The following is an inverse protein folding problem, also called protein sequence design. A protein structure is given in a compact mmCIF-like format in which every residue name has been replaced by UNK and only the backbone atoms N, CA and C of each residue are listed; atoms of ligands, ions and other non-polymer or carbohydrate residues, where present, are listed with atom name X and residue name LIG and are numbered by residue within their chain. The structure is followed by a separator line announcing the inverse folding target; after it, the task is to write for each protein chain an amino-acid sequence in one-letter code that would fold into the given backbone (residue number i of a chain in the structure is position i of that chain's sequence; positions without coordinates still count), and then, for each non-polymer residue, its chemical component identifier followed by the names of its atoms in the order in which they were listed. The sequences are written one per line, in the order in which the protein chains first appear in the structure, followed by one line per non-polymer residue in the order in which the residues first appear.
data_IF_863386444975
#
_entry.id   IF_863386444975
#
_cell.length_a   1.000
_cell.length_b   1.000
_cell.length_c   1.000
_cell.angle_alpha   90.00
_cell.angle_beta   90.00
_cell.angle_gamma   90.00
#
_symmetry.space_group_name_H-M   'P 1'
#
loop_
_entity.id
_entity.type
_entity.pdbx_description
1 polymer ?
#
# COMPACT_ATOMS: atom_id res chain seq x y z
N UNK A 1 -2.56 -4.84 7.69
CA UNK A 1 -3.05 -3.90 7.02
C UNK A 1 -1.55 -3.91 6.00
N UNK A 2 -0.91 -3.58 5.14
CA UNK A 2 -0.22 -3.58 4.30
C UNK A 2 -0.02 -2.11 4.77
N UNK A 3 0.68 -1.20 5.26
CA UNK A 3 1.42 0.12 5.49
C UNK A 3 2.60 0.67 4.64
N UNK A 4 2.48 1.76 4.20
CA UNK A 4 3.70 2.34 3.67
C UNK A 4 4.13 3.71 4.37
N UNK A 5 5.50 4.06 4.47
CA UNK A 5 6.44 4.42 5.28
C UNK A 5 7.27 5.17 4.20
N UNK A 6 7.66 6.32 4.45
CA UNK A 6 9.03 6.99 3.97
C UNK A 6 9.88 7.10 4.93
N UNK A 7 11.51 6.80 4.00
CA UNK A 7 12.83 6.77 3.99
C UNK A 7 13.51 7.38 3.97
N UNK A 8 13.97 9.19 4.49
CA UNK A 8 15.00 9.67 3.89
C UNK A 8 16.26 9.50 3.50
N UNK A 9 16.83 9.07 2.85
CA UNK A 9 18.49 8.58 2.58
C UNK A 9 19.21 10.20 1.40
N UNK A 10 20.53 9.54 1.95
CA UNK A 10 21.13 10.89 1.01
C UNK A 10 21.00 11.23 -0.07
N UNK A 11 20.62 10.16 -1.30
CA UNK A 11 20.49 10.42 -2.12
C UNK A 11 18.91 10.80 -3.12
N UNK A 12 17.78 10.61 -2.19
CA UNK A 12 16.48 10.71 -1.98
C UNK A 12 15.78 10.54 -1.28
N UNK A 13 14.35 9.93 -1.30
CA UNK A 13 13.21 9.68 -0.85
C UNK A 13 12.71 7.94 -0.91
N UNK A 14 12.44 7.07 -0.15
CA UNK A 14 11.93 5.95 -0.42
C UNK A 14 10.81 5.45 0.51
N UNK A 15 9.79 5.58 -0.14
CA UNK A 15 8.31 4.82 -0.20
C UNK A 15 8.23 3.46 -0.07
N UNK A 16 7.95 3.20 0.94
CA UNK A 16 8.17 0.76 1.11
C UNK A 16 6.99 0.89 2.48
N UNK A 17 6.56 -0.56 2.09
CA UNK A 17 6.54 -1.37 2.84
C UNK A 17 6.95 -1.36 4.65
N UNK A 18 6.45 -1.23 5.83
CA UNK A 18 6.52 -0.69 6.95
C UNK A 18 7.68 -2.17 7.38
N UNK A 19 8.88 -1.95 7.92
CA UNK A 19 9.55 -2.91 8.23
C UNK A 19 8.77 -3.23 9.44
N UNK A 20 7.84 -3.13 10.26
CA UNK A 20 6.91 -3.62 11.13
C UNK A 20 6.20 -4.66 10.82
N UNK A 21 5.71 -4.97 9.52
CA UNK A 21 4.74 -5.96 8.71
C UNK A 21 5.93 -6.71 8.39
N UNK A 22 7.25 -6.91 7.51
CA UNK A 22 7.66 -8.17 7.68
C UNK A 22 8.39 -8.45 8.66
N UNK A 23 8.58 -8.11 9.92
CA UNK A 23 8.72 -8.31 11.49
C UNK A 23 7.70 -9.51 12.25
N UNK A 24 6.40 -8.68 11.75
CA UNK A 24 5.31 -9.55 12.12
C UNK A 24 5.15 -10.82 11.63
N UNK A 25 5.15 -10.88 9.99
CA UNK A 25 5.09 -11.58 9.45
C UNK A 25 6.26 -12.59 9.64
N UNK A 26 7.51 -12.43 10.00
CA UNK A 26 8.76 -13.28 10.04
C UNK A 26 8.35 -14.16 11.43
N UNK A 27 7.71 -13.07 12.32
CA UNK A 27 7.78 -14.14 13.84
C UNK A 27 6.77 -15.09 13.43
N UNK A 28 5.51 -14.56 13.02
CA UNK A 28 4.46 -15.74 12.60
C UNK A 28 5.42 -16.79 12.02
N UNK A 29 6.02 -16.85 10.63
CA UNK A 29 6.45 -17.80 10.14
C UNK A 29 7.53 -18.61 11.11
N UNK A 30 8.71 -18.61 11.70
CA UNK A 30 9.27 -18.75 12.63
C UNK A 30 8.55 -19.99 13.55
N UNK A 31 7.43 -19.19 14.23
CA UNK A 31 6.20 -19.76 15.48
C UNK A 31 5.62 -21.13 14.91
N UNK A 32 5.13 -20.60 13.23
CA UNK A 32 4.50 -22.13 12.52
C UNK A 32 5.68 -22.59 12.55
N UNK A 33 6.71 -22.51 11.58
CA UNK A 33 7.68 -23.61 11.29
C UNK A 33 7.79 -24.31 12.93
N UNK A 34 8.06 -23.56 13.72
CA UNK A 34 8.42 -24.45 15.16
C UNK A 34 6.96 -25.13 15.77
N UNK A 35 6.00 -24.87 15.77
CA UNK A 35 4.97 -25.80 15.59
C UNK A 35 4.75 -26.69 14.90
N UNK A 36 5.26 -26.64 13.58
CA UNK A 36 5.29 -27.79 12.90
C UNK A 36 6.25 -28.77 12.90
N UNK A 37 7.50 -28.13 13.24
CA UNK A 37 8.68 -29.36 13.62
C UNK A 37 8.22 -30.25 14.85
N UNK A 38 7.48 -29.35 16.22
CA UNK A 38 6.95 -30.36 16.78
C UNK A 38 6.22 -31.48 16.70
N UNK A 39 4.82 -30.49 15.81
CA UNK A 39 4.23 -32.16 15.73
C UNK A 39 4.68 -33.24 14.87
N UNK A 40 5.29 -32.84 13.78
CA UNK A 40 6.65 -33.87 13.21
C UNK A 40 7.02 -34.58 13.81
N UNK A 41 7.78 -34.17 14.95
CA UNK A 41 8.17 -35.06 16.09
C UNK A 41 7.67 -36.24 16.94
N UNK A 42 6.42 -35.90 16.83
CA UNK A 42 5.05 -36.47 17.57
C UNK A 42 4.75 -37.40 16.76
N UNK A 43 5.34 -37.41 15.52
CA UNK A 43 4.80 -38.41 14.16
C UNK A 43 3.30 -37.97 13.76
N UNK A 44 2.72 -36.86 13.95
CA UNK A 44 1.79 -36.49 13.19
C UNK A 44 1.81 -36.43 11.53
N UNK A 45 1.14 -37.05 10.73
CA UNK A 45 1.31 -36.95 9.40
C UNK A 45 0.53 -35.14 8.64
N UNK A 46 1.77 -34.98 7.71
CA UNK A 46 1.96 -33.60 7.40
C UNK A 46 0.87 -33.37 6.65
N UNK A 47 -0.38 -34.45 6.17
CA UNK A 47 -1.66 -33.69 5.40
C UNK A 47 -2.49 -33.80 6.59
N UNK A 48 -2.35 -33.98 7.89
CA UNK A 48 -3.41 -33.34 8.88
C UNK A 48 -3.04 -32.14 9.18
N UNK A 49 -2.14 -31.63 8.85
CA UNK A 49 -1.12 -30.20 9.22
C UNK A 49 -1.11 -29.04 7.92
N UNK A 50 -2.64 -29.62 6.88
CA UNK A 50 -1.96 -28.83 5.78
C UNK A 50 -3.11 -27.02 6.21
N UNK A 51 -3.58 -27.41 7.12
CA UNK A 51 -3.99 -25.50 6.83
C UNK A 51 -2.47 -24.58 7.84
N UNK A 52 -1.75 -25.25 9.01
CA UNK A 52 -0.63 -24.72 9.34
C UNK A 52 0.67 -24.43 8.07
N UNK A 53 0.46 -25.51 6.67
CA UNK A 53 1.39 -24.97 5.70
C UNK A 53 0.65 -23.92 4.55
N UNK A 54 -0.75 -23.60 5.10
CA UNK A 54 -1.22 -22.74 4.03
C UNK A 54 -0.99 -21.50 5.26
N UNK A 55 -0.91 -21.45 6.36
CA UNK A 55 -0.65 -20.50 6.92
C UNK A 55 0.72 -20.06 6.99
N UNK A 56 1.53 -21.03 7.42
CA UNK A 56 3.07 -20.28 6.77
C UNK A 56 3.29 -20.19 5.37
N UNK A 57 2.65 -20.61 4.50
CA UNK A 57 3.02 -19.96 3.15
C UNK A 57 2.61 -18.54 2.81
N UNK A 58 1.33 -18.62 3.45
CA UNK A 58 0.78 -17.18 3.54
C UNK A 58 1.51 -15.90 4.61
N UNK A 59 2.41 -16.36 5.55
CA UNK A 59 3.23 -15.77 6.29
C UNK A 59 4.61 -15.22 5.56
N UNK A 60 5.03 -16.81 4.82
CA UNK A 60 6.15 -16.06 4.20
C UNK A 60 6.42 -15.34 3.06
N UNK A 61 4.94 -15.42 2.74
CA UNK A 61 4.44 -14.15 1.10
C UNK A 61 4.80 -12.62 1.83
N UNK A 62 4.11 -12.68 2.99
CA UNK A 62 4.02 -11.38 3.98
C UNK A 62 5.67 -11.18 4.24
N UNK A 63 6.41 -11.95 4.80
CA UNK A 63 7.67 -12.03 4.68
C UNK A 63 8.60 -11.39 3.72
N UNK A 64 8.50 -12.14 2.43
CA UNK A 64 9.11 -11.72 1.49
C UNK A 64 8.68 -10.59 0.86
N UNK A 65 7.24 -9.87 0.60
CA UNK A 65 6.72 -9.43 -0.17
C UNK A 65 7.21 -7.60 -0.03
N UNK A 66 7.71 -7.51 -1.33
CA UNK A 66 8.12 -6.53 -1.53
C UNK A 66 7.42 -5.11 -2.65
N UNK A 67 7.45 -4.21 -1.78
CA UNK A 67 6.64 -2.86 -2.75
C UNK A 67 7.17 -1.47 -2.00
N UNK A 68 8.47 -1.05 -3.17
CA UNK A 68 8.95 -0.15 -2.55
C UNK A 68 9.20 0.96 -3.63
N UNK A 69 8.88 2.41 -3.64
CA UNK A 69 9.18 3.58 -4.68
C UNK A 69 10.39 3.54 -4.03
N UNK A 70 11.60 4.20 -4.55
CA UNK A 70 13.04 4.89 -4.49
C UNK A 70 12.66 6.02 -5.89
N UNK A 71 12.55 7.26 -5.09
CA UNK A 71 12.99 8.68 -5.42
C UNK A 71 14.12 9.40 -5.53
N UNK A 72 14.82 9.22 -6.50
CA UNK A 72 16.29 8.96 -6.13
C UNK A 72 16.58 10.57 -6.82
N UNK A 73 17.00 11.70 -6.30
CA UNK A 73 17.08 12.92 -6.70
C UNK A 73 18.89 13.38 -7.24
N UNK A 74 19.47 12.27 -7.45
CA UNK A 74 20.88 12.54 -7.57
C UNK A 74 21.14 11.76 -9.55
N UNK A 75 20.54 10.79 -9.24
CA UNK A 75 20.07 10.17 -10.84
C UNK A 75 18.89 10.47 -11.66
N UNK A 76 18.17 11.52 -11.36
CA UNK A 76 16.70 12.06 -11.38
C UNK A 76 15.77 10.87 -11.73
N UNK A 77 15.72 10.38 -11.10
CA UNK A 77 14.97 8.18 -11.55
C UNK A 77 13.79 8.15 -10.21
N UNK A 78 12.83 7.57 -10.48
CA UNK A 78 11.59 6.84 -9.67
C UNK A 78 12.38 5.18 -10.35
N UNK A 79 12.31 4.29 -9.35
CA UNK A 79 12.38 3.15 -9.46
C UNK A 79 11.42 2.67 -8.32
N UNK A 80 10.56 1.63 -9.02
CA UNK A 80 9.53 0.46 -7.83
C UNK A 80 9.78 -0.48 -8.57
N UNK A 81 9.82 -1.58 -7.40
CA UNK A 81 10.29 -2.28 -6.84
C UNK A 81 9.29 -3.31 -6.25
N UNK A 82 8.79 -4.40 -6.82
CA UNK A 82 7.16 -5.06 -6.39
C UNK A 82 7.30 -6.43 -6.76
N UNK A 83 7.05 -7.44 -5.80
CA UNK A 83 6.83 -8.65 -5.62
C UNK A 83 7.29 -9.20 -4.53
N UNK A 84 8.22 -10.62 -4.71
CA UNK A 84 8.56 -12.00 -4.04
C UNK A 84 9.73 -12.25 -3.53
N UNK A 85 10.11 -11.51 -3.03
CA UNK A 85 11.66 -12.40 -2.83
C UNK A 85 12.63 -12.40 -3.97
N UNK A 86 13.16 -13.44 -4.37
CA UNK A 86 13.56 -12.74 -6.07
C UNK A 86 13.04 -12.82 -7.21
N UNK A 87 11.54 -13.00 -7.14
CA UNK A 87 10.71 -12.38 -8.05
C UNK A 87 10.41 -11.14 -7.74
N UNK A 88 11.15 -9.99 -7.93
CA UNK A 88 10.79 -8.69 -8.50
C UNK A 88 10.34 -8.37 -9.75
N UNK A 89 9.46 -7.80 -9.75
CA UNK A 89 9.66 -6.89 -10.96
C UNK A 89 9.84 -5.38 -10.64
N UNK A 90 10.58 -4.83 -11.50
CA UNK A 90 11.43 -3.28 -11.41
C UNK A 90 10.86 -2.46 -12.42
N UNK A 91 10.77 -1.29 -12.22
CA UNK A 91 10.08 -0.64 -13.00
C UNK A 91 11.09 1.04 -13.01
N UNK A 92 11.56 1.49 -13.67
CA UNK A 92 12.10 2.46 -13.57
C UNK A 92 11.56 4.20 -14.81
N UNK A 93 11.28 5.04 -13.96
CA UNK A 93 10.48 6.52 -14.80
C UNK A 93 11.78 7.30 -14.58
N UNK A 94 12.04 8.06 -15.61
CA UNK A 94 12.93 9.25 -15.09
C UNK A 94 11.75 10.64 -14.79
N UNK A 95 12.24 11.14 -13.57
CA UNK A 95 11.76 12.72 -13.48
C UNK A 95 10.87 13.55 -14.52
N UNK A 96 11.56 13.56 -16.04
CA UNK A 96 11.17 14.21 -16.95
C UNK A 96 9.98 13.89 -17.29
N UNK A 97 9.76 12.32 -17.51
CA UNK A 97 8.36 11.96 -17.63
C UNK A 97 7.20 11.79 -16.58
N UNK A 98 7.90 12.42 -15.53
CA UNK A 98 7.09 12.77 -14.38
C UNK A 98 6.18 13.79 -14.54
N UNK A 99 5.20 14.12 -15.05
CA UNK A 99 4.22 15.74 -15.04
C UNK A 99 4.16 16.22 -13.50
N UNK A 100 3.28 15.32 -12.65
CA UNK A 100 3.07 15.54 -11.39
C UNK A 100 2.93 14.39 -9.80
N UNK A 101 3.27 14.63 -9.15
CA UNK A 101 2.78 13.70 -8.24
C UNK A 101 1.25 14.01 -7.99
N UNK A 102 0.24 13.00 -7.80
CA UNK A 102 -1.58 13.05 -7.53
C UNK A 102 -1.96 12.31 -6.27
N UNK A 103 -2.62 13.22 -5.77
CA UNK A 103 -2.99 12.46 -4.21
C UNK A 103 -5.05 12.80 -4.52
N UNK A 104 -5.21 12.07 -4.90
CA UNK A 104 -7.04 12.18 -4.91
C UNK A 104 -7.51 11.54 -3.98
N UNK A 105 -8.52 12.58 -3.51
CA UNK A 105 -9.64 11.98 -2.57
C UNK A 105 -10.92 11.64 -3.26
N UNK A 106 -11.17 10.43 -3.16
CA UNK A 106 -12.88 10.34 -3.78
C UNK A 106 -13.70 9.14 -2.50
N UNK A 107 -14.71 9.28 -2.89
CA UNK A 107 -15.82 8.21 -2.06
C UNK A 107 -16.39 7.43 -3.09
N UNK A 108 -15.79 5.66 -2.22
CA UNK A 108 -16.31 4.55 -2.36
C UNK A 108 -17.33 3.93 -2.11
N UNK A 109 -18.37 3.88 -2.90
CA UNK A 109 -20.07 3.70 -2.26
C UNK A 109 -20.80 3.71 -3.51
N UNK A 110 -22.10 3.16 -2.97
CA UNK A 110 -23.48 3.38 -3.88
C UNK A 110 -24.57 4.14 -2.69
N UNK A 111 -25.63 4.79 -3.61
CA UNK A 111 -26.72 4.90 -2.85
C UNK A 111 -27.85 3.80 -3.60
N UNK A 112 -27.58 2.73 -4.24
CA UNK A 112 -28.22 2.05 -4.68
C UNK A 112 -28.98 0.69 -3.67
N UNK A 113 -30.51 0.98 -3.45
CA UNK A 113 -30.95 0.21 -2.69
C UNK A 113 -30.66 -1.10 -3.08
N UNK A 114 -30.61 -1.90 -3.80
CA UNK A 114 -30.39 -3.13 -4.44
C UNK A 114 -29.14 -3.75 -4.31
N UNK A 115 -28.18 -2.71 -3.87
CA UNK A 115 -27.04 -3.35 -3.70
C UNK A 115 -26.23 -3.84 -2.65
N UNK A 116 -25.28 -4.91 -2.81
CA UNK A 116 -25.41 -5.71 -1.60
C UNK A 116 -24.71 -4.80 -0.42
N UNK A 117 -25.32 -5.11 0.72
CA UNK A 117 -24.97 -4.30 1.86
C UNK A 117 -23.55 -3.92 1.87
N UNK A 118 -22.40 -4.21 1.47
CA UNK A 118 -20.98 -4.17 1.92
C UNK A 118 -20.85 -3.02 0.43
N UNK A 119 -21.41 -2.54 -0.63
CA UNK A 119 -21.23 -1.64 -1.36
C UNK A 119 -21.70 -0.27 -1.24
N UNK A 120 -22.98 -0.54 -0.34
CA UNK A 120 -23.71 0.80 0.45
C UNK A 120 -22.85 1.50 1.27
N UNK A 121 -21.84 0.83 1.80
CA UNK A 121 -21.40 1.71 3.12
C UNK A 121 -19.90 2.96 1.92
N UNK A 122 -20.57 4.17 2.20
CA UNK A 122 -19.46 4.89 1.65
C UNK A 122 -18.14 4.76 2.12
N UNK A 123 -17.36 4.83 1.62
CA UNK A 123 -15.89 4.87 2.14
C UNK A 123 -14.88 6.32 1.43
N UNK A 124 -14.25 7.17 2.39
CA UNK A 124 -13.47 7.66 1.31
C UNK A 124 -11.95 7.22 1.55
N UNK A 125 -11.67 7.38 0.25
CA UNK A 125 -10.24 6.51 -0.01
C UNK A 125 -8.97 7.45 -0.69
N UNK A 126 -8.13 7.25 -0.56
CA UNK A 126 -6.99 8.48 -0.75
C UNK A 126 -6.42 7.35 -2.37
N UNK A 127 -6.11 7.49 -3.21
CA UNK A 127 -5.11 7.36 -4.14
C UNK A 127 -3.96 8.30 -4.53
N UNK A 128 -2.75 7.79 -4.26
CA UNK A 128 -1.22 8.61 -4.47
C UNK A 128 -0.93 7.05 -5.69
N UNK A 129 -0.22 8.54 -6.62
CA UNK A 129 -0.44 8.06 -8.10
C UNK A 129 0.81 9.22 -8.90
N UNK A 130 1.75 8.57 -9.50
CA UNK A 130 2.29 9.45 -10.52
C UNK A 130 1.40 9.36 -12.01
N UNK A 131 1.57 10.79 -12.58
CA UNK A 131 0.87 11.00 -13.71
C UNK A 131 2.19 11.64 -14.54
N UNK A 132 2.18 10.74 -15.29
CA UNK A 132 3.37 10.39 -16.64
C UNK A 132 3.31 11.14 -18.09
N UNK A 133 1.46 11.83 -18.11
CA UNK A 133 1.53 12.37 -19.38
C UNK A 133 0.27 12.01 -19.90
N UNK A 134 -0.31 12.07 -21.02
CA UNK A 134 -1.38 12.44 -21.61
C UNK A 134 -2.29 11.11 -21.28
N UNK A 135 -3.01 10.51 -20.26
CA UNK A 135 -3.78 9.57 -20.01
C UNK A 135 -3.27 8.37 -18.99
N UNK A 136 -1.76 8.08 -19.01
CA UNK A 136 -1.17 7.48 -18.43
C UNK A 136 -0.79 7.77 -17.00
N UNK A 137 -1.40 6.76 -16.06
CA UNK A 137 -0.74 7.38 -14.44
C UNK A 137 -0.72 5.70 -13.81
N UNK A 138 -0.07 6.29 -12.90
CA UNK A 138 0.71 4.93 -11.81
C UNK A 138 0.45 4.54 -10.39
N UNK A 139 -0.32 4.62 -10.40
CA UNK A 139 -0.78 3.97 -8.75
C UNK A 139 0.28 3.37 -7.82
N UNK A 140 0.45 4.17 -6.75
CA UNK A 140 1.47 4.04 -6.18
C UNK A 140 1.06 3.25 -4.76
N UNK A 141 -0.33 3.90 -3.85
CA UNK A 141 -1.24 3.52 -3.07
C UNK A 141 -2.40 4.11 -3.19
N UNK A 142 -3.09 2.74 -2.62
CA UNK A 142 -4.80 3.00 -2.82
C UNK A 142 -5.42 2.79 -1.25
N UNK A 143 -5.46 3.35 -0.06
CA UNK A 143 -6.27 3.23 0.69
C UNK A 143 -7.08 4.17 1.60
N UNK A 144 -7.69 3.37 2.51
CA UNK A 144 -9.16 4.37 2.73
C UNK A 144 -8.55 5.27 3.79
N UNK A 145 -8.97 6.74 3.57
CA UNK A 145 -8.42 7.60 4.45
C UNK A 145 -8.62 7.79 6.14
N UNK A 146 -9.06 6.99 6.64
CA UNK A 146 -9.42 6.22 7.90
C UNK A 146 -8.52 5.60 8.01
N UNK A 147 -7.48 4.98 7.39
CA UNK A 147 -6.24 3.99 7.44
C UNK A 147 -5.22 4.59 7.35
N UNK A 148 -5.14 5.42 6.37
CA UNK A 148 -3.85 6.58 6.25
C UNK A 148 -3.72 7.43 7.75
N UNK A 149 -4.85 8.35 7.85
CA UNK A 149 -4.39 9.06 9.09
C UNK A 149 -3.72 10.38 8.92
N UNK A 150 -3.55 10.60 7.86
CA UNK A 150 -3.09 11.66 7.26
C UNK A 150 -1.36 11.52 6.78
N UNK A 151 -0.87 10.53 7.03
CA UNK A 151 0.34 9.62 6.57
C UNK A 151 0.65 9.97 5.15
N UNK A 152 -0.78 9.22 4.09
CA UNK A 152 -0.06 9.05 3.09
C UNK A 152 0.31 10.81 2.49
N UNK A 153 -0.54 11.17 2.90
CA UNK A 153 -0.41 12.90 2.53
C UNK A 153 0.83 13.54 2.98
N UNK A 154 1.29 13.46 4.44
CA UNK A 154 2.72 13.57 4.77
C UNK A 154 3.73 13.15 3.86
N UNK A 155 3.75 12.10 3.45
CA UNK A 155 4.48 10.95 2.31
C UNK A 155 4.39 11.72 1.58
N UNK A 156 3.68 11.93 0.45
CA UNK A 156 3.57 12.73 -0.57
C UNK A 156 3.96 14.14 -0.90
N UNK A 157 3.97 14.99 0.68
CA UNK A 157 4.54 16.36 0.49
C UNK A 157 5.71 16.30 0.93
N UNK A 158 6.03 15.33 1.89
CA UNK A 158 7.59 15.18 2.11
C UNK A 158 8.45 14.48 0.88
N UNK A 159 7.81 13.47 -0.36
CA UNK A 159 8.31 13.02 -1.54
C UNK A 159 8.72 14.47 -2.44
N UNK A 160 7.20 15.29 -2.41
CA UNK A 160 7.56 16.53 -3.28
C UNK A 160 8.59 17.18 -2.85
N UNK A 161 8.64 17.81 -1.79
CA UNK A 161 9.45 18.81 -1.05
C UNK A 161 10.92 18.27 -1.35
N UNK A 162 11.89 16.60 -1.40
CA UNK A 162 12.71 16.13 -1.99
C UNK A 162 12.94 16.04 -3.26
N UNK A 163 12.04 15.72 -3.99
CA UNK A 163 12.14 15.40 -5.37
C UNK A 163 12.11 16.86 -5.99
N UNK A 164 11.65 17.66 -6.05
CA UNK A 164 11.29 19.25 -6.24
C UNK A 164 10.10 18.59 -7.68
N UNK A 165 10.01 17.42 -7.60
CA UNK A 165 8.12 17.27 -8.70
C UNK A 165 6.93 17.61 -7.97
N UNK A 166 6.35 18.55 -9.15
CA UNK A 166 4.83 19.09 -8.61
C UNK A 166 3.70 18.23 -7.76
N UNK A 167 3.37 18.92 -7.25
CA UNK A 167 2.05 18.02 -6.28
C UNK A 167 0.59 18.48 -6.86
N UNK A 168 0.03 17.52 -7.02
CA UNK A 168 -1.13 18.16 -7.19
C UNK A 168 -2.62 17.23 -5.91
N UNK A 169 -3.26 18.09 -5.66
CA UNK A 169 -4.24 17.61 -4.36
C UNK A 169 -5.18 17.59 -4.98
N UNK A 170 -6.02 16.82 -5.07
CA UNK A 170 -7.80 17.16 -5.18
C UNK A 170 -8.45 16.32 -4.32
N UNK A 171 -8.84 17.24 -3.48
CA UNK A 171 -9.73 16.99 -2.33
C UNK A 171 -11.32 17.19 -2.70
N UNK A 172 -12.07 16.72 -2.95
CA UNK A 172 -13.59 16.87 -3.00
C UNK A 172 -14.05 18.31 -2.54
N UNK A 173 -14.29 19.36 -2.77
CA UNK A 173 -14.82 20.38 -2.27
C UNK A 173 -16.33 19.90 -1.05
N UNK A 174 -15.95 20.36 0.07
CA UNK A 174 -17.04 20.06 0.69
C UNK A 174 -18.68 20.21 0.35
N UNK A 175 -18.76 21.07 -0.61
CA UNK A 175 -19.65 21.86 -1.18
C UNK A 175 -20.89 20.00 -1.89
N UNK A 176 -20.07 19.35 -2.57
CA UNK A 176 -20.47 18.14 -3.42
C UNK A 176 -20.91 16.92 -2.73
N UNK A 177 -20.87 17.26 -1.21
CA UNK A 177 -20.94 16.41 -0.23
C UNK A 177 -22.09 16.51 0.83
N UNK A 178 -23.23 16.99 0.53
CA UNK A 178 -24.04 17.77 1.53
C UNK A 178 -25.10 16.06 1.47
N UNK A 179 -24.14 15.21 1.68
CA UNK A 179 -24.46 14.25 2.79
C UNK A 179 -24.31 14.62 4.33
N UNK A 180 -24.71 15.13 5.29
CA UNK A 180 -24.49 15.01 6.48
C UNK A 180 -23.85 13.62 7.18
N UNK A 181 -23.61 13.90 7.83
CA UNK A 181 -23.19 12.93 8.90
C UNK A 181 -23.97 12.64 9.42
N UNK A 182 -24.74 12.99 9.82
CA UNK A 182 -25.99 12.37 10.95
C UNK A 182 -27.06 11.85 9.90
N UNK A 183 -26.51 11.86 8.74
CA UNK A 183 -27.84 11.24 7.16
C UNK A 183 -27.65 9.65 7.55
N UNK A 184 -26.10 9.29 7.71
CA UNK A 184 -25.63 8.17 7.53
C UNK A 184 -25.86 7.24 8.92
N UNK A 185 -27.22 7.01 9.02
CA UNK A 185 -27.53 6.25 10.00
C UNK A 185 -27.27 4.86 9.98
N UNK A 186 -26.26 4.20 10.93
CA UNK A 186 -25.56 3.10 10.90
C UNK A 186 -26.81 1.83 11.06
#
# INVERSE_FOLDING_TARGET
MVRHTTYIKPYGIQYRVTNMFHGISGFFSLFLIWGLVLNLSEGVSLLSMTHILILLLLTLAGTFYRDTWVFDRQEQRITSIYGFGPLCKREQFAFSEVHQLELNHFVRGTTDKDAKPNKRRFRAMIVFSLNLGEDEKRDIEIIAEKTSGGRTESAVQAISAVTGLPLFVDRPRDLDLNVSYKDMKW
#
